data_IF_817486078344
#
_entry.id   IF_817486078344
#
_cell.length_a   1.000
_cell.length_b   1.000
_cell.length_c   1.000
_cell.angle_alpha   90.00
_cell.angle_beta   90.00
_cell.angle_gamma   90.00
#
_symmetry.space_group_name_H-M   'P 1'
#
loop_
_entity.id
_entity.type
_entity.pdbx_description
1 polymer ?
#
# COMPACT_ATOMS: atom_id res chain seq x y z
N UNK A 1 -12.35 25.45 -19.65
CA UNK A 1 -11.79 24.54 -18.74
C UNK A 1 -11.30 23.36 -18.98
N UNK A 2 -10.15 23.07 -18.12
CA UNK A 2 -8.95 21.97 -18.61
C UNK A 2 -9.19 21.07 -18.30
N UNK A 3 -8.90 19.73 -19.09
CA UNK A 3 -9.18 18.33 -19.19
C UNK A 3 -8.75 17.90 -17.41
N UNK A 4 -7.63 18.83 -16.76
CA UNK A 4 -7.22 18.24 -15.32
C UNK A 4 -8.83 18.72 -14.78
N UNK A 5 -9.64 19.54 -14.57
CA UNK A 5 -10.32 20.35 -13.65
C UNK A 5 -11.88 19.93 -13.63
N UNK A 6 -12.00 19.11 -15.64
CA UNK A 6 -13.27 18.09 -15.54
C UNK A 6 -13.27 16.79 -14.77
N UNK A 7 -11.71 16.30 -15.28
CA UNK A 7 -11.11 14.88 -14.44
C UNK A 7 -11.85 14.98 -12.56
N UNK A 8 -11.27 16.07 -12.18
CA UNK A 8 -11.56 16.50 -10.72
C UNK A 8 -12.76 16.80 -10.53
N UNK A 9 -13.65 17.40 -10.87
CA UNK A 9 -15.23 17.58 -10.80
C UNK A 9 -15.59 16.39 -11.07
N UNK A 10 -15.17 15.33 -12.02
CA UNK A 10 -15.86 14.16 -11.88
C UNK A 10 -15.75 13.08 -11.04
N UNK A 11 -14.23 12.91 -10.85
CA UNK A 11 -13.91 11.98 -9.82
C UNK A 11 -14.90 12.72 -7.94
N UNK A 12 -14.29 13.73 -7.98
CA UNK A 12 -15.35 14.18 -6.58
C UNK A 12 -17.05 13.33 -6.57
N UNK A 13 -17.54 13.63 -7.35
CA UNK A 13 -18.92 13.30 -7.60
C UNK A 13 -19.36 11.78 -7.94
N UNK A 14 -18.08 10.92 -8.25
CA UNK A 14 -18.52 9.72 -8.97
C UNK A 14 -17.68 8.81 -8.48
N UNK A 15 -16.53 9.41 -7.48
CA UNK A 15 -15.78 8.08 -7.05
C UNK A 15 -16.38 7.09 -5.77
N UNK A 16 -15.99 6.00 -6.31
CA UNK A 16 -15.90 4.51 -5.32
C UNK A 16 -15.83 4.88 -3.97
N UNK A 17 -16.36 4.44 -2.80
CA UNK A 17 -16.08 4.32 -1.56
C UNK A 17 -14.90 3.19 -1.26
N UNK A 18 -14.15 3.62 -0.96
CA UNK A 18 -13.07 2.52 -1.00
C UNK A 18 -11.84 3.15 0.42
N UNK A 19 -11.78 2.30 1.75
CA UNK A 19 -11.01 2.76 2.34
C UNK A 19 -10.05 3.62 2.11
N UNK A 20 -8.70 3.25 1.71
CA UNK A 20 -7.60 3.56 0.84
C UNK A 20 -7.75 5.12 0.25
N UNK A 21 -9.34 5.26 -0.06
CA UNK A 21 -8.93 6.96 -0.34
C UNK A 21 -9.19 7.57 0.55
N UNK A 22 -9.62 7.36 1.87
CA UNK A 22 -10.12 8.61 2.74
C UNK A 22 -9.29 8.03 3.65
N UNK A 23 -7.33 8.18 3.19
CA UNK A 23 -6.32 8.36 4.26
C UNK A 23 -4.93 9.18 3.57
N UNK A 24 -4.50 10.09 4.18
CA UNK A 24 -2.77 9.80 3.65
C UNK A 24 -2.16 9.30 4.04
N UNK A 25 -2.09 8.36 5.42
CA UNK A 25 -1.05 7.37 5.49
C UNK A 25 -0.65 6.54 4.71
N UNK A 26 0.58 7.10 4.90
CA UNK A 26 1.55 6.10 3.87
C UNK A 26 2.05 4.43 3.88
N UNK A 27 1.34 3.85 4.79
CA UNK A 27 1.53 2.60 5.01
C UNK A 27 -0.06 1.78 4.71
N UNK A 28 -0.93 2.89 5.10
CA UNK A 28 -1.96 1.79 4.61
C UNK A 28 -2.32 2.22 2.85
N UNK A 29 -1.97 3.48 2.25
CA UNK A 29 -2.20 3.62 1.14
C UNK A 29 -0.81 2.70 0.63
N UNK A 30 0.24 2.34 0.65
CA UNK A 30 1.32 1.17 0.40
C UNK A 30 0.61 -0.05 0.25
N UNK A 31 -0.02 -0.46 1.55
CA UNK A 31 -0.76 -1.44 1.34
C UNK A 31 -1.86 -1.74 0.45
N UNK A 32 -2.43 -1.41 0.26
CA UNK A 32 -3.59 -1.25 -0.75
C UNK A 32 -3.37 -1.57 -2.20
N UNK A 33 -1.92 -0.85 -2.33
CA UNK A 33 -1.12 -0.33 -3.52
C UNK A 33 -0.48 -2.05 -3.84
N UNK A 34 -0.10 -2.58 -2.89
CA UNK A 34 0.47 -3.73 -2.57
C UNK A 34 -0.46 -5.18 -3.18
N UNK A 35 -1.48 -5.04 -2.34
CA UNK A 35 -2.69 -5.86 -2.66
C UNK A 35 -3.28 -5.97 -3.56
N UNK A 36 -3.75 -4.90 -4.41
CA UNK A 36 -4.72 -4.34 -5.58
C UNK A 36 -3.53 -4.90 -6.58
N UNK A 37 -2.31 -5.27 -6.95
CA UNK A 37 -1.73 -5.44 -8.00
C UNK A 37 -1.80 -6.66 -8.36
N UNK A 38 -2.18 -6.62 -9.59
CA UNK A 38 -2.94 -7.90 -10.39
C UNK A 38 -4.07 -8.90 -9.44
N UNK A 39 -4.81 -7.98 -8.58
CA UNK A 39 -5.95 -8.30 -7.38
C UNK A 39 -7.02 -7.61 -8.05
N UNK A 40 -8.32 -8.12 -8.29
CA UNK A 40 -9.32 -6.78 -8.67
C UNK A 40 -9.88 -6.37 -6.80
N UNK A 41 -10.63 -5.20 -7.06
CA UNK A 41 -10.97 -4.35 -5.97
C UNK A 41 -12.05 -5.19 -4.46
N UNK A 42 -12.71 -6.13 -5.57
CA UNK A 42 -13.37 -7.27 -4.46
C UNK A 42 -13.26 -7.60 -3.55
N UNK A 43 -11.69 -8.25 -4.09
CA UNK A 43 -11.07 -9.23 -3.73
C UNK A 43 -10.10 -8.57 -2.52
N UNK A 44 -9.30 -7.57 -2.88
CA UNK A 44 -8.44 -6.99 -2.47
C UNK A 44 -8.85 -6.23 -1.07
N UNK A 45 -9.83 -5.77 -1.22
CA UNK A 45 -10.87 -5.15 -0.30
C UNK A 45 -11.24 -5.88 1.03
N UNK A 46 -10.84 -7.26 1.13
CA UNK A 46 -11.63 -8.12 2.04
C UNK A 46 -10.27 -8.41 2.52
N UNK A 47 -8.95 -8.70 2.17
CA UNK A 47 -7.69 -8.68 2.73
C UNK A 47 -7.44 -7.52 2.84
N UNK A 48 -7.17 -6.26 2.52
CA UNK A 48 -6.44 -4.94 3.09
C UNK A 48 -7.54 -4.65 4.42
N UNK A 49 -8.77 -5.55 4.54
CA UNK A 49 -9.32 -5.16 6.35
C UNK A 49 -8.52 -5.97 7.02
N UNK A 50 -8.27 -7.00 6.86
CA UNK A 50 -8.15 -8.56 7.47
C UNK A 50 -6.33 -8.06 7.68
N UNK A 51 -5.99 -7.37 6.74
CA UNK A 51 -4.15 -7.00 6.88
C UNK A 51 -4.11 -6.18 8.00
N UNK A 52 -4.90 -4.81 7.95
CA UNK A 52 -4.79 -3.58 8.68
C UNK A 52 -6.05 -4.44 10.35
N UNK A 53 -6.25 -4.86 10.34
CA UNK A 53 -6.82 -6.06 11.43
C UNK A 53 -5.52 -6.64 12.50
N UNK A 54 -5.29 -6.99 11.62
CA UNK A 54 -4.02 -7.56 12.53
C UNK A 54 -2.45 -7.07 12.61
N UNK A 55 -2.87 -6.05 11.61
CA UNK A 55 -1.34 -5.73 11.49
C UNK A 55 -1.73 -3.81 11.29
N UNK A 56 -2.13 -3.19 12.09
CA UNK A 56 -2.56 -1.70 11.96
C UNK A 56 -1.75 -0.62 11.68
N UNK A 57 -0.17 -1.13 11.81
CA UNK A 57 0.89 -0.68 11.15
C UNK A 57 2.18 -0.56 10.40
N UNK A 58 3.14 -0.11 10.77
CA UNK A 58 3.94 -0.12 10.09
C UNK A 58 5.13 -1.14 10.84
N UNK A 59 4.74 -1.27 12.12
CA UNK A 59 5.44 -1.33 13.13
C UNK A 59 5.00 -2.63 13.36
N UNK A 60 3.66 -2.96 13.38
CA UNK A 60 2.99 -4.29 14.00
C UNK A 60 3.19 -5.12 12.38
N UNK A 61 3.29 -4.36 11.10
CA UNK A 61 3.68 -5.56 10.43
C UNK A 61 5.37 -6.11 10.18
N UNK A 62 5.97 -5.08 10.92
CA UNK A 62 7.56 -5.23 10.49
C UNK A 62 7.64 -6.44 11.25
N UNK A 63 7.02 -6.21 12.67
CA UNK A 63 7.47 -7.08 14.03
C UNK A 63 6.25 -8.88 13.83
N UNK A 64 5.98 -8.54 12.63
CA UNK A 64 5.11 -10.44 12.80
C UNK A 64 6.22 -11.31 12.05
N UNK A 65 6.03 -12.29 12.70
CA UNK A 65 6.28 -13.69 11.98
C UNK A 65 6.08 -13.61 10.48
N UNK A 66 6.86 -14.14 9.83
CA UNK A 66 6.69 -13.82 8.22
C UNK A 66 5.53 -15.01 7.83
N UNK A 67 5.60 -16.30 8.42
CA UNK A 67 4.52 -17.42 8.33
C UNK A 67 3.25 -16.52 8.53
N UNK A 68 2.99 -16.35 9.55
CA UNK A 68 1.26 -15.48 10.32
C UNK A 68 1.03 -14.29 8.98
N UNK A 69 2.02 -13.28 8.07
CA UNK A 69 2.05 -12.46 7.16
C UNK A 69 1.94 -13.51 5.63
N UNK A 70 2.37 -14.66 5.35
CA UNK A 70 1.65 -15.26 4.26
C UNK A 70 0.83 -16.67 4.49
N UNK A 71 0.67 -16.31 5.54
CA UNK A 71 -0.70 -16.94 5.94
C UNK A 71 -1.91 -16.05 6.10
N UNK A 72 -2.10 -14.79 6.27
CA UNK A 72 -2.78 -14.17 6.03
C UNK A 72 -3.01 -13.58 4.41
N UNK A 73 -1.89 -13.74 3.60
CA UNK A 73 -1.82 -13.24 2.15
C UNK A 73 -2.62 -14.56 1.37
N UNK A 74 -3.18 -15.95 1.78
CA UNK A 74 -2.98 -17.13 1.28
C UNK A 74 -4.36 -16.85 0.33
N UNK A 75 -4.22 -17.08 -1.13
CA UNK A 75 -5.30 -16.90 -1.97
C UNK A 75 -4.84 -15.41 -2.48
N UNK A 76 -4.19 -14.76 -2.39
CA UNK A 76 -3.85 -13.71 -3.07
C UNK A 76 -2.94 -13.92 -4.17
N UNK A 77 -2.09 -14.88 -4.42
CA UNK A 77 -1.41 -15.68 -5.06
C UNK A 77 -0.07 -14.81 -5.39
N UNK A 78 0.95 -14.77 -6.02
CA UNK A 78 2.00 -13.81 -6.17
C UNK A 78 2.88 -13.34 -4.87
N UNK A 79 3.20 -14.65 -4.29
CA UNK A 79 3.66 -14.53 -2.81
C UNK A 79 4.91 -13.74 -2.29
N UNK A 80 5.95 -13.67 -3.83
CA UNK A 80 7.02 -12.62 -3.68
C UNK A 80 6.18 -11.48 -3.23
N UNK A 81 5.65 -11.07 -4.04
CA UNK A 81 4.48 -9.48 -3.17
C UNK A 81 4.54 -9.45 -1.50
N UNK A 82 3.92 -10.41 -1.12
CA UNK A 82 3.98 -10.77 0.77
C UNK A 82 5.34 -10.47 1.01
N UNK A 83 6.26 -11.51 0.43
CA UNK A 83 7.73 -11.46 0.91
C UNK A 83 8.19 -9.87 1.09
N UNK A 84 8.42 -9.54 -0.30
CA UNK A 84 8.77 -7.82 -0.43
C UNK A 84 8.16 -6.58 0.36
N UNK A 85 6.83 -7.22 0.63
CA UNK A 85 6.46 -6.26 1.50
C UNK A 85 6.53 -6.11 2.84
N UNK A 86 6.81 -7.57 3.55
CA UNK A 86 7.13 -7.40 4.99
C UNK A 86 9.17 -7.64 5.51
N UNK A 87 9.53 -7.70 4.18
CA UNK A 87 11.25 -7.38 4.10
C UNK A 87 11.31 -5.71 4.04
N UNK A 88 10.20 -5.34 3.03
CA UNK A 88 9.87 -3.83 2.71
C UNK A 88 9.91 -3.14 4.86
N UNK A 89 8.86 -3.36 5.06
CA UNK A 89 8.50 -3.22 6.45
C UNK A 89 9.36 -3.03 7.33
N UNK A 90 10.48 -4.12 7.75
CA UNK A 90 11.47 -4.15 8.57
C UNK A 90 12.75 -3.29 8.22
N UNK A 91 12.72 -3.43 6.90
CA UNK A 91 13.93 -2.30 6.09
C UNK A 91 13.37 -0.80 6.68
N UNK A 92 11.85 -0.58 7.02
CA UNK A 92 11.98 0.93 6.73
C UNK A 92 11.53 0.97 8.36
N UNK A 93 11.22 0.42 9.17
CA UNK A 93 11.33 0.25 10.40
C UNK A 93 12.61 0.41 11.43
N UNK A 94 13.81 -0.92 10.94
CA UNK A 94 15.02 -0.60 11.17
C UNK A 94 15.81 0.77 10.81
N UNK A 95 15.58 0.83 9.52
CA UNK A 95 16.79 2.19 8.61
C UNK A 95 16.26 3.46 9.11
N UNK A 96 14.83 3.78 8.58
CA UNK A 96 14.00 4.87 8.46
C UNK A 96 13.28 5.22 10.09
N UNK A 97 13.34 4.66 10.82
CA UNK A 97 12.90 4.42 12.02
C UNK A 97 10.93 4.82 11.88
N UNK A 98 10.40 3.84 11.02
CA UNK A 98 9.15 3.32 10.41
C UNK A 98 8.30 4.78 9.76
N UNK A 99 9.41 5.21 9.22
CA UNK A 99 9.00 6.27 8.40
C UNK A 99 9.13 5.82 6.56
N UNK A 100 7.97 5.75 6.03
CA UNK A 100 7.84 5.70 4.47
C UNK A 100 8.78 6.61 3.62
N UNK A 101 10.24 7.01 3.07
CA UNK A 101 10.41 7.36 2.31
C UNK A 101 9.26 9.11 1.69
N UNK A 102 9.90 9.92 1.32
CA UNK A 102 8.35 11.16 0.65
C UNK A 102 9.30 11.20 -0.52
N UNK A 103 9.84 10.67 -0.89
CA UNK A 103 10.68 11.16 -2.68
C UNK A 103 10.13 9.89 -3.55
N UNK A 104 9.79 10.39 -4.38
CA UNK A 104 10.17 8.81 -5.88
C UNK A 104 10.85 7.99 -5.86
N UNK A 105 12.01 8.91 -5.92
CA UNK A 105 13.68 8.44 -5.99
C UNK A 105 13.57 7.12 -4.72
N UNK A 106 13.37 7.79 -3.54
CA UNK A 106 13.74 7.08 -2.74
C UNK A 106 13.35 5.68 -2.45
N UNK A 107 11.24 5.92 -2.94
CA UNK A 107 10.75 5.14 -2.62
C UNK A 107 10.81 4.00 -3.79
N UNK A 108 11.80 4.02 -4.43
CA UNK A 108 11.50 3.14 -6.09
C UNK A 108 13.02 1.88 -5.37
N UNK A 109 13.64 3.09 -4.29
CA UNK A 109 14.87 2.07 -3.83
C UNK A 109 14.14 0.89 -2.83
N UNK A 110 13.05 0.64 -2.39
CA UNK A 110 12.32 -0.38 -1.81
C UNK A 110 11.80 -1.26 -2.29
N UNK A 111 12.24 -2.95 -1.43
CA UNK A 111 11.69 -3.54 -2.27
C UNK A 111 10.70 -4.09 -2.68
N UNK A 112 10.32 -4.35 -4.02
CA UNK A 112 9.03 -4.62 -4.45
C UNK A 112 8.02 -3.65 -4.64
N UNK A 113 8.68 -1.94 -4.62
CA UNK A 113 8.54 -0.81 -4.92
C UNK A 113 8.91 -0.26 -6.39
N UNK A 114 8.22 -0.93 -7.24
CA UNK A 114 8.05 -0.44 -8.85
C UNK A 114 7.65 1.23 -8.94
N UNK A 115 8.20 1.69 -10.41
CA UNK A 115 7.99 3.39 -10.83
C UNK A 115 6.10 3.68 -10.20
N UNK A 116 5.25 2.27 -10.54
CA UNK A 116 4.03 2.63 -10.51
C UNK A 116 3.56 3.16 -8.92
N UNK A 117 4.41 2.41 -8.15
CA UNK A 117 3.66 2.03 -6.75
C UNK A 117 4.67 3.36 -6.03
N UNK A 118 5.84 3.53 -6.18
CA UNK A 118 6.45 4.66 -5.73
C UNK A 118 5.50 5.74 -6.07
N UNK A 119 5.47 6.31 -7.58
CA UNK A 119 4.55 7.26 -8.12
C UNK A 119 3.00 7.27 -7.25
N UNK A 120 2.13 6.24 -7.38
CA UNK A 120 1.02 6.33 -6.59
C UNK A 120 1.37 7.19 -4.79
N UNK A 121 2.27 6.37 -4.18
CA UNK A 121 2.53 6.90 -2.97
C UNK A 121 2.90 8.39 -2.66
N UNK A 122 4.04 8.25 -3.60
CA UNK A 122 4.55 9.92 -3.47
C UNK A 122 3.33 10.91 -3.72
N UNK A 123 2.41 10.77 -4.64
CA UNK A 123 1.52 11.81 -5.31
C UNK A 123 0.27 11.69 -4.84
N UNK A 124 -0.33 10.63 -3.71
CA UNK A 124 -1.17 10.45 -2.73
C UNK A 124 -0.66 10.67 -1.66
N UNK A 125 0.13 10.36 -0.98
CA UNK A 125 0.32 10.70 0.51
C UNK A 125 1.03 11.80 0.71
N UNK A 126 1.97 12.60 -0.46
CA UNK A 126 3.22 13.71 -0.26
C UNK A 126 2.84 15.10 -1.10
#
# INVERSE_FOLDING_TARGET
>A
MKISEILVVWYEKNKRDLPWRYTLDPYRIWLSEVILQQTRVKQGLVYYHAFLESFPDMYALAAAPEDRVLKLWQGLGYYTRARNMHATAKHVVERLGGRMPRTYEELLKLKGVGAYTAAAIASICF
#
